data_IF_303357744636
#
_entry.id   IF_303357744636
#
_cell.length_a   1.000
_cell.length_b   1.000
_cell.length_c   1.000
_cell.angle_alpha   90.00
_cell.angle_beta   90.00
_cell.angle_gamma   90.00
#
_symmetry.space_group_name_H-M   'P 1'
#
loop_
_entity.id
_entity.type
_entity.pdbx_description
1 polymer ?
#
# COMPACT_ATOMS: atom_id res chain seq x y z
N UNK A 1 1.21 14.38 -17.04
CA UNK A 1 1.78 14.40 -15.85
C UNK A 1 0.80 14.85 -14.76
N UNK A 2 -0.80 13.90 -14.69
CA UNK A 2 -1.01 13.42 -13.52
C UNK A 2 -0.74 12.54 -12.58
N UNK A 3 -0.01 11.40 -13.51
CA UNK A 3 0.84 9.64 -12.92
C UNK A 3 2.09 10.44 -11.87
N UNK A 4 3.12 11.12 -12.85
CA UNK A 4 4.15 11.46 -12.17
C UNK A 4 4.20 12.13 -10.89
N UNK A 5 3.08 12.58 -10.77
CA UNK A 5 2.84 13.56 -9.39
C UNK A 5 2.69 12.20 -8.58
N UNK A 6 1.83 11.41 -8.56
CA UNK A 6 1.11 10.30 -7.88
C UNK A 6 2.65 9.77 -7.37
N UNK A 7 3.49 9.28 -8.15
CA UNK A 7 4.84 8.27 -7.39
C UNK A 7 5.77 9.36 -6.91
N UNK A 8 5.86 10.45 -6.94
CA UNK A 8 6.30 11.45 -6.38
C UNK A 8 5.82 11.70 -4.98
N UNK A 9 4.34 11.41 -4.82
CA UNK A 9 3.64 11.82 -3.54
C UNK A 9 3.74 10.80 -2.58
N UNK A 10 3.31 9.24 -3.15
CA UNK A 10 3.76 8.57 -2.55
C UNK A 10 4.95 8.14 -1.88
N UNK A 11 5.66 8.83 -2.46
CA UNK A 11 7.07 8.82 -2.20
C UNK A 11 7.61 10.04 -0.54
N UNK A 12 7.09 10.87 -0.82
CA UNK A 12 6.46 12.07 0.17
C UNK A 12 5.33 11.96 1.58
N UNK A 13 4.79 10.60 1.50
CA UNK A 13 3.93 10.32 2.61
C UNK A 13 4.25 9.65 3.70
N UNK A 14 5.23 8.62 3.29
CA UNK A 14 6.02 7.62 4.15
C UNK A 14 7.18 7.74 5.11
N UNK A 15 7.87 9.09 4.84
CA UNK A 15 9.13 9.32 6.19
C UNK A 15 8.73 11.30 5.88
N UNK A 16 8.39 11.83 6.74
CA UNK A 16 8.76 13.00 6.82
C UNK A 16 10.28 13.71 7.30
N UNK A 17 11.26 12.54 6.91
CA UNK A 17 12.72 13.05 6.97
C UNK A 17 13.02 12.88 5.73
N UNK A 18 12.31 12.56 4.27
CA UNK A 18 12.49 12.21 3.17
C UNK A 18 12.00 13.37 1.95
N UNK A 19 10.90 13.97 2.91
CA UNK A 19 10.38 15.25 2.07
C UNK A 19 11.01 16.52 1.45
N UNK A 20 12.53 16.53 2.01
CA UNK A 20 13.19 17.57 1.06
C UNK A 20 14.01 17.20 0.35
N UNK A 21 13.64 15.71 -0.23
CA UNK A 21 14.94 14.87 -1.05
C UNK A 21 14.67 13.73 -1.83
N UNK A 22 13.34 13.86 -2.81
CA UNK A 22 12.23 13.61 -4.09
C UNK A 22 13.83 13.12 -4.87
N UNK A 23 14.76 13.85 -4.85
CA UNK A 23 15.84 13.86 -6.26
C UNK A 23 16.78 13.14 -5.33
N UNK A 24 17.22 12.80 -3.82
CA UNK A 24 18.22 11.79 -3.27
C UNK A 24 18.20 10.38 -3.29
N UNK A 25 16.91 10.15 -3.21
CA UNK A 25 16.06 8.41 -3.71
C UNK A 25 16.95 7.93 -4.83
N UNK A 26 17.19 8.82 -6.05
CA UNK A 26 17.01 8.13 -7.61
C UNK A 26 18.32 8.47 -7.89
N UNK A 27 18.97 9.30 -6.85
CA UNK A 27 20.91 8.91 -6.87
C UNK A 27 20.81 8.08 -6.16
N UNK A 28 20.19 7.52 -4.96
CA UNK A 28 20.88 6.03 -4.82
C UNK A 28 20.62 4.85 -5.35
N UNK A 29 19.68 5.12 -5.86
CA UNK A 29 19.24 3.83 -6.94
C UNK A 29 20.38 3.72 -8.20
N UNK A 30 21.16 5.09 -8.26
CA UNK A 30 22.10 4.99 -9.42
C UNK A 30 21.60 5.05 -10.85
N UNK A 31 19.89 5.32 -10.74
CA UNK A 31 19.38 4.90 -12.16
C UNK A 31 19.60 6.47 -12.76
N UNK A 32 19.94 6.49 -14.07
CA UNK A 32 20.25 8.02 -15.02
C UNK A 32 19.15 9.13 -15.40
N UNK A 33 18.08 8.52 -14.94
CA UNK A 33 16.78 9.57 -14.72
C UNK A 33 15.60 8.33 -14.48
N UNK A 34 14.82 9.48 -13.81
CA UNK A 34 13.14 8.67 -12.79
C UNK A 34 12.57 7.71 -14.24
N UNK A 35 12.82 8.19 -15.26
CA UNK A 35 11.80 7.68 -16.36
C UNK A 35 13.03 6.50 -17.74
N UNK A 36 13.91 6.12 -16.38
CA UNK A 36 14.34 4.83 -16.50
C UNK A 36 13.94 3.84 -16.10
N UNK A 37 12.19 3.56 -16.52
CA UNK A 37 11.69 2.42 -15.54
C UNK A 37 12.35 1.00 -15.29
N UNK A 38 13.52 0.42 -16.70
CA UNK A 38 14.09 -0.61 -16.38
C UNK A 38 15.34 -0.36 -15.09
N UNK A 39 15.81 0.28 -15.11
CA UNK A 39 16.79 0.52 -13.77
C UNK A 39 16.02 0.81 -13.06
N UNK A 40 15.21 1.21 -12.64
CA UNK A 40 14.15 1.49 -11.22
C UNK A 40 13.52 -0.31 -10.78
N UNK A 41 12.56 -0.60 -11.50
CA UNK A 41 12.31 -1.98 -11.41
C UNK A 41 13.38 -2.81 -11.63
N UNK A 42 15.11 -3.13 -11.94
CA UNK A 42 15.70 -3.83 -11.62
C UNK A 42 16.43 -3.75 -10.18
N UNK A 43 16.91 -2.55 -9.82
CA UNK A 43 17.27 -1.79 -8.54
C UNK A 43 16.36 -2.39 -7.09
N UNK A 44 15.04 -2.08 -7.35
CA UNK A 44 13.73 -2.25 -6.76
C UNK A 44 13.58 -4.01 -6.16
N UNK A 45 13.88 -4.30 -7.69
CA UNK A 45 13.94 -6.20 -7.49
C UNK A 45 14.87 -6.54 -6.52
N UNK A 46 16.26 -6.04 -6.71
CA UNK A 46 17.32 -6.55 -6.09
C UNK A 46 17.30 -6.03 -4.40
N UNK A 47 16.47 -4.77 -4.32
CA UNK A 47 15.99 -4.36 -2.61
C UNK A 47 15.00 -5.41 -2.34
N UNK A 48 14.08 -5.50 -2.69
CA UNK A 48 12.86 -6.51 -2.66
C UNK A 48 13.06 -7.71 -1.93
N UNK A 49 13.95 -8.22 -3.20
CA UNK A 49 14.94 -9.67 -3.16
C UNK A 49 15.81 -9.72 -1.51
N UNK A 50 16.20 -9.09 -1.33
CA UNK A 50 16.77 -8.69 0.10
C UNK A 50 16.09 -8.80 1.11
N UNK A 51 14.42 -8.40 1.05
CA UNK A 51 13.81 -8.54 2.47
C UNK A 51 13.37 -6.61 2.89
N UNK A 52 13.88 -5.72 1.89
CA UNK A 52 13.67 -4.44 1.51
C UNK A 52 12.15 -4.15 1.98
N UNK A 53 11.45 -3.78 2.87
CA UNK A 53 9.78 -3.62 2.64
C UNK A 53 9.18 -2.47 2.01
N UNK A 54 10.30 -1.33 1.73
CA UNK A 54 9.94 0.07 0.89
C UNK A 54 9.94 -0.48 -0.54
N UNK A 55 11.06 -1.02 -0.91
CA UNK A 55 11.14 -1.58 -2.00
C UNK A 55 10.30 -2.52 -2.43
N UNK A 56 9.89 -3.45 -1.56
CA UNK A 56 8.79 -4.68 -1.62
C UNK A 56 7.35 -4.00 -2.06
N UNK A 57 6.71 -2.83 -1.10
CA UNK A 57 5.43 -2.25 -0.95
C UNK A 57 5.88 -0.99 -2.50
N UNK A 58 6.68 -0.38 -3.42
CA UNK A 58 7.12 0.13 -4.40
C UNK A 58 7.04 -0.98 -5.78
N UNK A 59 7.29 -1.73 -5.61
CA UNK A 59 7.05 -2.87 -6.50
C UNK A 59 5.44 -3.29 -6.62
N UNK A 60 5.00 -3.48 -5.73
CA UNK A 60 3.69 -3.71 -5.22
C UNK A 60 2.58 -2.62 -6.43
N UNK A 61 3.29 -1.30 -5.80
CA UNK A 61 2.50 -0.17 -6.47
C UNK A 61 2.71 0.37 -7.60
N UNK A 62 3.93 -0.60 -8.46
CA UNK A 62 4.49 -0.27 -9.63
C UNK A 62 3.58 -1.53 -10.59
N UNK A 63 3.49 -2.66 -10.21
CA UNK A 63 2.41 -3.82 -10.52
C UNK A 63 0.90 -3.37 -10.17
N UNK A 64 0.97 -2.31 -9.59
CA UNK A 64 -1.16 -2.28 -9.17
C UNK A 64 -1.27 -1.30 -10.44
N UNK A 65 -0.40 -0.06 -10.71
CA UNK A 65 -0.04 0.77 -11.75
C UNK A 65 0.01 0.01 -13.38
N UNK A 66 1.24 -0.57 -13.16
CA UNK A 66 1.52 -0.91 -14.53
C UNK A 66 2.15 0.16 -15.08
N UNK A 67 3.17 0.61 -13.56
CA UNK A 67 4.25 1.52 -14.28
C UNK A 67 5.41 0.69 -14.56
N UNK A 68 6.33 1.19 -15.79
CA UNK A 68 7.61 0.27 -16.09
C UNK A 68 6.97 -1.36 -16.28
N UNK A 69 6.26 -1.61 -15.93
CA UNK A 69 6.07 -3.12 -15.72
C UNK A 69 4.39 -3.44 -16.68
N UNK A 70 4.19 -4.66 -17.16
CA UNK A 70 2.49 -5.00 -17.44
C UNK A 70 1.76 -4.91 -16.01
N UNK A 71 0.85 -4.17 -15.91
CA UNK A 71 0.19 -4.41 -14.72
C UNK A 71 -0.82 -5.55 -14.38
N UNK A 72 -0.29 -6.24 -13.02
CA UNK A 72 -0.50 -7.49 -12.62
C UNK A 72 -0.77 -7.38 -10.69
N UNK A 73 -2.01 -7.74 -10.60
CA UNK A 73 -2.70 -7.26 -9.35
C UNK A 73 -2.25 -8.43 -8.35
N UNK A 74 -1.79 -10.12 -9.15
CA UNK A 74 -1.31 -10.79 -8.56
C UNK A 74 -0.03 -10.85 -7.60
N UNK A 75 1.07 -10.33 -9.22
CA UNK A 75 1.99 -10.18 -8.06
C UNK A 75 1.72 -8.71 -7.53
N UNK A 76 1.51 -7.58 -7.49
CA UNK A 76 1.03 -6.45 -6.43
C UNK A 76 1.14 -7.80 -5.38
N UNK A 77 -0.06 -8.17 -5.25
CA UNK A 77 -0.19 -8.79 -3.89
C UNK A 77 0.97 -9.58 -3.02
N UNK A 78 1.45 -10.35 -4.31
CA UNK A 78 2.95 -10.86 -3.66
C UNK A 78 3.87 -10.06 -2.75
N UNK A 79 4.08 -9.05 -3.45
CA UNK A 79 5.07 -8.07 -3.17
C UNK A 79 4.64 -7.50 -1.73
N UNK A 80 2.83 -6.79 -1.43
CA UNK A 80 2.76 -5.77 -0.73
C UNK A 80 2.17 -7.12 0.54
N UNK A 81 2.12 -8.38 0.27
CA UNK A 81 2.22 -9.41 1.39
C UNK A 81 3.45 -9.82 1.97
N UNK A 82 4.56 -9.62 1.49
CA UNK A 82 5.34 -9.40 2.00
C UNK A 82 6.38 -8.48 2.62
N UNK A 83 5.86 -7.08 2.06
CA UNK A 83 6.09 -5.74 3.35
C UNK A 83 4.98 -5.73 3.66
N UNK A 84 3.63 -6.38 4.40
CA UNK A 84 2.90 -5.77 5.16
C UNK A 84 3.09 -7.19 6.22
N UNK A 85 3.79 -8.46 5.88
CA UNK A 85 4.42 -9.27 7.09
C UNK A 85 5.12 -8.72 7.94
N UNK A 86 6.40 -7.86 7.59
CA UNK A 86 6.77 -6.92 7.82
C UNK A 86 6.72 -5.64 8.90
N UNK A 87 4.81 -5.73 8.80
CA UNK A 87 4.35 -4.14 9.44
C UNK A 87 4.21 -3.31 8.70
N UNK A 88 4.39 -3.32 7.56
CA UNK A 88 3.74 -2.27 6.66
C UNK A 88 2.93 -2.35 6.58
N UNK A 89 2.04 -0.76 7.04
CA UNK A 89 0.66 -0.20 7.48
C UNK A 89 -0.03 -0.04 5.94
N UNK A 90 0.93 0.68 5.32
CA UNK A 90 0.17 0.75 3.28
C UNK A 90 0.19 0.19 2.98
N UNK A 91 1.05 -1.27 2.91
CA UNK A 91 1.37 -2.52 2.13
C UNK A 91 -0.15 -3.56 2.87
N UNK A 92 -0.05 -3.27 4.40
CA UNK A 92 -1.45 -4.10 4.95
C UNK A 92 -2.74 -3.85 4.46
N UNK A 93 -2.96 -2.19 3.97
CA UNK A 93 -4.13 -1.25 3.48
C UNK A 93 -4.09 -1.92 2.00
N UNK A 94 -3.50 -1.83 1.60
CA UNK A 94 -3.46 -2.54 -0.27
C UNK A 94 -3.38 -3.92 -0.22
N UNK A 95 -3.16 -5.00 0.46
CA UNK A 95 -3.65 -6.03 0.19
C UNK A 95 -5.05 -6.55 1.12
N UNK A 96 -5.61 -5.20 2.06
CA UNK A 96 -6.90 -5.49 2.54
C UNK A 96 -7.71 -5.05 0.80
N UNK A 97 -7.74 -4.28 0.25
CA UNK A 97 -8.27 -2.85 -0.79
C UNK A 97 -8.06 -4.81 -1.68
N UNK A 98 -6.96 -5.51 -2.31
CA UNK A 98 -7.11 -6.48 -3.32
C UNK A 98 -8.09 -7.19 -2.66
N UNK A 99 -8.41 -7.85 -1.38
CA UNK A 99 -9.54 -8.65 -1.13
C UNK A 99 -10.62 -7.96 -1.00
N UNK A 100 -10.90 -7.04 -0.41
CA UNK A 100 -11.85 -6.35 -0.74
C UNK A 100 -12.53 -6.05 -2.09
N UNK A 101 -12.12 -5.86 -2.94
CA UNK A 101 -12.60 -5.77 -4.52
C UNK A 101 -12.23 -6.83 -5.40
N UNK A 102 -11.47 -7.72 -4.92
CA UNK A 102 -11.29 -9.14 -5.77
C UNK A 102 -10.37 -9.04 -6.65
N UNK A 103 -9.59 -8.39 -6.62
CA UNK A 103 -8.42 -7.94 -7.47
C UNK A 103 -7.39 -9.08 -7.95
N UNK A 104 -7.94 -9.48 -9.20
CA UNK A 104 -6.88 -11.08 -9.11
C UNK A 104 -7.21 -12.44 -8.34
N UNK A 105 -8.05 -12.01 -7.33
CA UNK A 105 -8.21 -13.12 -6.07
C UNK A 105 -9.78 -13.28 -6.16
N UNK A 106 -10.40 -14.06 -5.18
CA UNK A 106 -11.03 -14.30 -4.96
C UNK A 106 -11.72 -13.11 -4.12
N UNK A 107 -12.77 -12.31 -3.96
CA UNK A 107 -12.97 -11.53 -3.06
C UNK A 107 -13.64 -11.71 -1.91
N UNK A 108 -12.69 -11.16 -0.16
CA UNK A 108 -13.06 -12.08 0.75
C UNK A 108 -12.78 -10.84 1.42
N UNK A 109 -14.08 -10.62 2.15
CA UNK A 109 -14.07 -9.29 2.62
C UNK A 109 -14.16 -9.58 4.69
N UNK A 110 -13.58 -11.10 4.51
CA UNK A 110 -13.17 -10.99 6.31
C UNK A 110 -11.80 -11.15 5.93
N UNK A 111 -11.13 -11.16 5.10
CA UNK A 111 -9.10 -11.21 4.92
C UNK A 111 -9.28 -9.82 4.90
N UNK A 112 -10.27 -9.27 3.88
CA UNK A 112 -10.00 -7.46 4.11
C UNK A 112 -9.88 -6.80 4.99
N UNK A 113 -10.98 -7.40 6.04
CA UNK A 113 -11.50 -6.74 7.40
C UNK A 113 -9.69 -6.68 8.25
N UNK A 114 -9.61 -8.33 8.55
CA UNK A 114 -8.09 -8.47 8.72
C UNK A 114 -6.93 -7.62 8.32
N UNK A 115 -6.46 -6.93 7.22
CA UNK A 115 -5.23 -6.36 6.80
C UNK A 115 -5.98 -5.23 7.21
N UNK A 116 -7.04 -4.44 6.83
CA UNK A 116 -7.21 -3.46 7.43
C UNK A 116 -7.51 -3.01 8.54
N UNK A 117 -7.65 -4.38 9.76
CA UNK A 117 -7.33 -3.94 11.36
C UNK A 117 -6.12 -3.55 11.80
N UNK A 118 -5.45 -4.48 11.15
CA UNK A 118 -3.66 -4.33 11.12
C UNK A 118 -2.98 -3.05 10.95
N UNK A 119 -3.62 -2.26 10.02
CA UNK A 119 -3.15 -0.92 9.11
C UNK A 119 -3.47 -0.36 10.15
N UNK A 120 -5.05 -0.28 10.27
CA UNK A 120 -6.24 0.84 11.20
C UNK A 120 -5.07 0.94 12.44
N UNK A 121 -5.13 -0.18 13.04
CA UNK A 121 -4.41 -0.35 14.91
C UNK A 121 -2.77 0.26 14.68
N UNK A 122 -2.16 0.40 13.58
CA UNK A 122 -1.06 1.75 13.71
C UNK A 122 -1.46 3.02 12.87
N UNK A 123 -2.65 3.48 13.20
CA UNK A 123 -2.93 4.53 13.03
C UNK A 123 -3.14 5.35 11.46
N UNK A 124 -2.86 4.33 10.44
CA UNK A 124 -3.66 4.99 8.86
C UNK A 124 -4.73 4.86 8.77
N UNK A 125 -5.05 6.23 8.70
CA UNK A 125 -6.41 6.85 9.22
C UNK A 125 -7.57 6.01 7.40
N UNK A 126 -7.04 6.02 6.25
CA UNK A 126 -7.61 5.41 5.37
C UNK A 126 -7.90 3.81 5.84
N UNK A 127 -6.98 3.19 6.45
CA UNK A 127 -7.49 2.12 7.28
C UNK A 127 -8.70 1.70 8.15
N UNK A 128 -8.33 2.65 8.88
CA UNK A 128 -9.45 3.29 10.28
C UNK A 128 -10.93 3.30 9.62
N UNK A 129 -10.89 4.61 8.45
CA UNK A 129 -11.89 4.47 7.96
C UNK A 129 -12.65 3.39 7.26
N UNK A 130 -11.84 2.63 6.76
CA UNK A 130 -12.11 1.72 5.97
C UNK A 130 -13.03 0.30 6.94
N UNK A 131 -12.29 0.16 7.85
CA UNK A 131 -13.08 -0.59 8.99
C UNK A 131 -14.29 -0.15 9.60
N UNK A 132 -13.85 0.89 9.98
CA UNK A 132 -15.21 1.50 10.55
C UNK A 132 -16.65 1.79 9.37
N UNK A 133 -16.37 1.56 7.85
CA UNK A 133 -17.12 1.53 7.15
C UNK A 133 -17.81 -0.36 7.08
N UNK A 134 -16.94 -0.78 7.18
CA UNK A 134 -17.19 -2.02 7.09
C UNK A 134 -18.35 -2.62 8.31
N UNK A 135 -17.83 -2.20 9.78
CA UNK A 135 -19.19 -2.33 10.71
C UNK A 135 -20.20 -1.55 10.23
N UNK A 136 -20.30 -0.16 9.73
CA UNK A 136 -21.34 0.43 9.61
C UNK A 136 -22.17 -0.22 8.69
N UNK A 137 -21.77 -1.19 7.85
CA UNK A 137 -22.39 -1.70 6.74
C UNK A 137 -22.67 -3.56 6.78
N UNK A 138 -22.22 -4.21 7.88
CA UNK A 138 -21.58 -5.29 7.91
C UNK A 138 -21.05 -6.12 6.59
N UNK A 139 -19.90 -5.51 6.28
CA UNK A 139 -19.25 -5.92 4.81
C UNK A 139 -18.79 -6.80 5.54
N UNK A 140 -18.94 -7.99 5.37
CA UNK A 140 -17.76 -9.66 5.83
C UNK A 140 -17.74 -9.68 7.70
N UNK A 141 -18.69 -8.75 8.03
CA UNK A 141 -18.63 -8.69 9.81
C UNK A 141 -20.10 -8.39 10.15
N UNK A 142 -20.61 -8.61 11.35
CA UNK A 142 -22.12 -8.17 11.91
C UNK A 142 -22.05 -6.53 11.97
N UNK A 143 -23.11 -6.39 11.22
CA UNK A 143 -22.83 -4.90 11.31
C UNK A 143 -23.24 -4.11 13.05
N UNK A 144 -22.34 -3.40 13.34
CA UNK A 144 -21.81 -2.64 14.83
C UNK A 144 -21.53 -0.89 14.35
N UNK A 145 -22.69 -0.04 14.75
CA UNK A 145 -22.76 0.97 14.34
C UNK A 145 -21.40 1.26 15.90
N UNK A 146 -21.42 1.10 16.88
CA UNK A 146 -20.77 1.51 18.38
C UNK A 146 -18.88 1.30 18.10
N UNK A 147 -19.05 -0.08 17.21
CA UNK A 147 -17.52 -0.17 16.86
C UNK A 147 -17.25 0.86 15.73
N UNK A 148 -18.20 1.12 14.32
CA UNK A 148 -17.97 2.13 13.43
C UNK A 148 -18.01 3.51 13.85
N UNK A 149 -18.45 3.69 14.78
CA UNK A 149 -18.06 5.53 15.38
C UNK A 149 -16.99 5.26 15.73
N UNK A 150 -16.10 4.07 16.73
CA UNK A 150 -15.01 4.43 17.54
C UNK A 150 -14.06 4.08 16.18
N UNK A 151 -14.00 3.68 15.21
CA UNK A 151 -13.16 3.67 14.18
C UNK A 151 -13.07 4.86 13.51
N UNK A 152 -14.21 5.20 13.14
CA UNK A 152 -14.58 6.72 12.54
C UNK A 152 -13.45 7.60 13.34
N UNK A 153 -13.90 7.89 14.81
CA UNK A 153 -13.52 9.05 15.87
C UNK A 153 -11.95 8.92 15.54
N UNK A 154 -10.77 7.66 15.32
CA UNK A 154 -9.93 7.61 15.47
C UNK A 154 -9.29 8.15 14.33
N UNK A 155 -10.21 7.77 12.77
CA UNK A 155 -10.07 8.08 11.83
C UNK A 155 -10.11 10.24 11.54
N UNK A 156 -10.67 10.35 12.85
CA UNK A 156 -10.64 12.14 12.76
C UNK A 156 -9.60 12.46 13.30
N UNK A 157 -8.89 11.92 14.38
CA UNK A 157 -8.01 12.31 15.57
C UNK A 157 -6.72 12.97 14.76
#
# INVERSE_FOLDING_TARGET
MLHRALVILILLICSPALAESGEEYFEELGCASQDDYDCVITKLTEFAEQGDAEAQYSLGVMYTFGEGVQQDYAKALEWYTKAAEQGDAEAQYSVGLIYYHGYSVQQDYAKALEWFTKAAEQGLAAAQNNVGLMFNFGVGVQQDYAKALEWYTRAAE
#
